data_IF_508754271964
#
_entry.id   IF_508754271964
#
_cell.length_a   1.000
_cell.length_b   1.000
_cell.length_c   1.000
_cell.angle_alpha   90.00
_cell.angle_beta   90.00
_cell.angle_gamma   90.00
#
_symmetry.space_group_name_H-M   'P 1'
#
loop_
_entity.id
_entity.type
_entity.pdbx_description
1 polymer ?
#
# COMPACT_ATOMS: atom_id res chain seq x y z
N UNK A 1 -8.86 12.49 17.15
CA UNK A 1 -7.37 12.24 16.65
C UNK A 1 -7.12 10.69 15.92
N UNK A 2 -7.75 9.85 17.20
CA UNK A 2 -7.13 8.44 16.97
C UNK A 2 -7.71 7.33 15.91
N UNK A 3 -9.41 7.75 15.28
CA UNK A 3 -9.58 6.82 14.55
C UNK A 3 -9.25 7.68 13.08
N UNK A 4 -8.07 8.78 12.91
CA UNK A 4 -7.83 9.05 11.76
C UNK A 4 -6.54 8.61 11.47
N UNK A 5 -5.42 8.62 12.62
CA UNK A 5 -4.02 7.91 12.59
C UNK A 5 -3.68 6.83 12.22
N UNK A 6 -4.29 5.85 12.92
CA UNK A 6 -3.96 4.23 13.05
C UNK A 6 -4.27 4.06 10.91
N UNK A 7 -5.51 4.31 10.54
CA UNK A 7 -6.03 4.18 9.27
C UNK A 7 -3.91 4.75 8.46
N UNK A 8 -4.36 5.96 8.33
CA UNK A 8 -3.14 6.68 7.93
C UNK A 8 -1.91 5.94 8.03
N UNK A 9 -1.63 5.60 9.23
CA UNK A 9 0.18 4.94 9.61
C UNK A 9 -0.10 3.65 8.41
N UNK A 10 -1.21 2.62 8.40
CA UNK A 10 -1.21 2.15 7.47
C UNK A 10 -1.15 2.09 6.14
N UNK A 11 -2.18 2.96 5.73
CA UNK A 11 -2.08 3.20 4.24
C UNK A 11 -0.31 3.66 3.66
N UNK A 12 0.21 4.40 4.81
CA UNK A 12 1.60 5.02 4.51
C UNK A 12 2.86 3.69 4.95
N UNK A 13 2.48 2.56 5.32
CA UNK A 13 3.15 1.35 5.51
C UNK A 13 3.13 0.73 4.42
N UNK A 14 1.74 0.23 3.92
CA UNK A 14 1.45 -0.25 2.35
C UNK A 14 2.05 0.19 1.20
N UNK A 15 1.73 1.72 1.31
CA UNK A 15 2.51 2.84 0.31
C UNK A 15 4.44 2.75 0.43
N UNK A 16 4.73 2.68 1.26
CA UNK A 16 6.00 1.96 1.53
C UNK A 16 6.72 0.54 1.49
N UNK A 17 5.85 -0.05 1.46
CA UNK A 17 5.77 -1.00 0.89
C UNK A 17 6.07 -1.68 -0.32
N UNK A 18 5.23 -0.94 -0.90
CA UNK A 18 5.25 -1.14 -2.51
C UNK A 18 6.38 -0.14 -3.05
N UNK A 19 6.91 1.07 -2.63
CA UNK A 19 8.09 1.60 -3.03
C UNK A 19 9.10 1.22 -3.01
N UNK A 20 9.40 0.30 -1.90
CA UNK A 20 10.89 -0.61 -1.75
C UNK A 20 10.34 -1.55 -2.04
N UNK A 21 9.68 -2.44 -2.53
CA UNK A 21 9.45 -3.69 -3.88
C UNK A 21 9.90 -2.84 -5.33
N UNK A 22 8.72 -1.69 -5.22
CA UNK A 22 9.62 -0.70 -6.67
C UNK A 22 11.08 -0.50 -6.90
N UNK A 23 12.31 -0.36 -5.37
CA UNK A 23 13.10 -0.11 -5.81
C UNK A 23 13.80 -1.79 -5.71
N UNK A 24 13.36 -2.49 -5.85
CA UNK A 24 14.04 -3.88 -6.11
C UNK A 24 14.74 -4.04 -4.62
N UNK A 25 14.48 -3.66 -3.17
CA UNK A 25 15.29 -3.90 -2.18
C UNK A 25 14.12 -5.00 -1.43
N UNK A 26 13.33 -5.19 -2.14
CA UNK A 26 12.36 -6.55 -1.41
C UNK A 26 12.97 -6.90 -2.74
N UNK A 27 13.80 -8.25 -2.60
CA UNK A 27 13.93 -9.52 -4.00
C UNK A 27 12.58 -10.64 -3.51
N UNK A 28 11.78 -10.43 -3.87
CA UNK A 28 10.27 -11.62 -3.46
C UNK A 28 11.00 -12.97 -4.19
N UNK A 29 11.72 -13.28 -2.92
CA UNK A 29 12.71 -14.89 -2.85
C UNK A 29 11.74 -15.67 -2.33
N UNK A 30 10.46 -15.85 -2.61
CA UNK A 30 9.39 -16.81 -2.06
C UNK A 30 8.29 -17.03 -2.95
N UNK A 31 7.70 -17.88 -3.16
CA UNK A 31 6.33 -18.56 -4.12
C UNK A 31 5.42 -18.06 -3.58
N UNK A 32 5.49 -16.43 -3.70
CA UNK A 32 3.66 -16.40 -3.62
C UNK A 32 3.92 -14.79 -4.63
N UNK A 33 2.93 -14.17 -5.34
CA UNK A 33 2.85 -13.20 -5.83
C UNK A 33 2.80 -11.61 -4.91
N UNK A 34 3.42 -10.44 -5.32
CA UNK A 34 3.24 -9.15 -4.69
C UNK A 34 2.04 -9.42 -4.21
N UNK A 35 0.87 -9.86 -4.83
CA UNK A 35 -0.55 -9.32 -4.50
C UNK A 35 -1.38 -10.05 -3.31
N UNK A 36 -0.39 -11.52 -3.04
CA UNK A 36 -0.49 -12.13 -1.78
C UNK A 36 -0.30 -11.49 -0.47
N UNK A 37 1.00 -10.58 -0.87
CA UNK A 37 1.28 -9.92 0.78
C UNK A 37 0.40 -9.00 0.81
N UNK A 38 -0.26 -8.04 -0.31
CA UNK A 38 -0.74 -6.90 -0.22
C UNK A 38 -1.76 -7.15 0.33
N UNK A 39 -2.85 -8.27 -0.19
CA UNK A 39 -3.89 -8.55 0.53
C UNK A 39 -3.74 -9.05 1.72
N UNK A 40 -2.68 -9.51 2.15
CA UNK A 40 -2.20 -10.00 3.76
C UNK A 40 -2.44 -9.22 4.87
N UNK A 41 -1.55 -8.10 3.73
CA UNK A 41 -1.20 -6.14 4.65
C UNK A 41 -2.89 -6.15 4.45
N UNK A 42 -3.78 -6.10 3.80
CA UNK A 42 -4.85 -5.14 4.15
C UNK A 42 -5.85 -6.03 5.27
N UNK A 43 -5.86 -7.66 4.93
CA UNK A 43 -6.58 -8.43 5.69
C UNK A 43 -5.78 -7.92 7.26
N UNK A 44 -4.59 -7.78 7.51
CA UNK A 44 -4.14 -7.06 8.54
C UNK A 44 -4.74 -5.93 9.62
N UNK A 45 -4.74 -4.67 8.59
CA UNK A 45 -5.28 -3.62 8.56
C UNK A 45 -6.73 -3.87 9.03
N UNK A 46 -7.46 -4.48 8.39
CA UNK A 46 -8.74 -4.55 8.69
C UNK A 46 -8.81 -5.09 10.38
N UNK A 47 -8.19 -6.58 10.68
CA UNK A 47 -8.21 -6.79 11.53
C UNK A 47 -8.41 -6.32 13.01
N UNK A 48 -6.90 -5.03 12.56
CA UNK A 48 -6.74 -3.82 13.63
C UNK A 48 -7.52 -3.05 13.87
N UNK A 49 -7.98 -2.35 12.40
CA UNK A 49 -9.02 -1.14 12.86
C UNK A 49 -10.59 -1.70 13.16
N UNK A 50 -10.72 -2.58 12.92
CA UNK A 50 -12.44 -3.63 13.29
C UNK A 50 -12.09 -2.71 14.81
N UNK A 51 -11.51 -3.43 15.79
CA UNK A 51 -11.63 -2.90 17.20
C UNK A 51 -11.73 -1.51 17.50
N UNK A 52 -10.38 -1.09 17.13
CA UNK A 52 -10.17 0.50 16.73
C UNK A 52 -11.29 1.57 16.47
N UNK A 53 -12.31 1.07 15.31
CA UNK A 53 -13.61 1.93 15.02
C UNK A 53 -14.60 1.57 15.68
N UNK A 54 -14.58 0.41 16.82
CA UNK A 54 -15.93 0.13 17.73
C UNK A 54 -15.56 0.77 18.52
N UNK A 55 -14.13 0.45 19.66
CA UNK A 55 -14.05 1.29 20.59
C UNK A 55 -13.84 2.88 20.33
N UNK A 56 -13.96 3.72 19.31
CA UNK A 56 -13.77 4.72 19.20
C UNK A 56 -15.20 5.14 19.41
N UNK A 57 -16.68 4.48 18.61
CA UNK A 57 -17.85 4.95 18.70
C UNK A 57 -18.22 5.04 19.84
N UNK A 58 -17.56 3.24 20.75
CA UNK A 58 -18.20 3.04 22.04
C UNK A 58 -17.91 4.37 23.02
N UNK A 59 -16.47 4.67 22.73
CA UNK A 59 -16.25 6.28 23.77
C UNK A 59 -16.96 7.47 23.62
N UNK A 60 -17.65 7.44 21.87
CA UNK A 60 -17.91 8.73 21.40
C UNK A 60 -19.41 8.42 21.75
N UNK A 61 -20.17 7.35 22.11
CA UNK A 61 -21.67 7.61 22.12
C UNK A 61 -22.57 8.00 23.53
N UNK A 62 -23.27 8.50 24.09
CA UNK A 62 -23.88 8.35 25.41
C UNK A 62 -24.34 7.00 25.10
N UNK A 63 -24.62 6.01 25.89
CA UNK A 63 -25.32 4.59 25.74
C UNK A 63 -26.60 4.54 25.24
N UNK A 64 -27.48 5.00 24.65
CA UNK A 64 -28.95 5.37 24.41
C UNK A 64 -29.24 4.23 23.51
N UNK A 65 -28.23 4.10 21.87
CA UNK A 65 -28.39 3.44 21.25
C UNK A 65 -27.46 2.17 21.13
N UNK A 66 -27.29 1.25 22.02
CA UNK A 66 -26.21 0.26 21.87
C UNK A 66 -26.51 -0.26 20.25
N UNK A 67 -26.83 -0.65 19.09
CA UNK A 67 -27.09 -1.10 18.37
C UNK A 67 -26.64 -0.34 16.90
N UNK A 68 -26.37 0.57 16.95
CA UNK A 68 -26.51 1.44 15.85
C UNK A 68 -24.30 1.33 15.42
N UNK A 69 -24.18 0.63 14.68
CA UNK A 69 -22.87 -0.21 14.07
C UNK A 69 -22.76 1.53 12.72
N UNK A 70 -21.02 1.54 13.34
CA UNK A 70 -20.59 2.61 12.43
C UNK A 70 -19.98 2.37 11.17
N UNK A 71 -20.85 3.35 10.00
CA UNK A 71 -20.16 3.16 8.77
C UNK A 71 -19.04 2.72 8.21
N UNK A 72 -17.91 2.68 9.05
CA UNK A 72 -16.94 2.52 8.59
C UNK A 72 -16.75 0.78 9.25
N UNK A 73 -17.57 0.55 10.28
CA UNK A 73 -17.53 -1.35 10.10
C UNK A 73 -17.53 -1.32 8.93
N UNK A 74 -18.64 -1.62 8.53
CA UNK A 74 -19.55 -2.43 7.03
C UNK A 74 -18.32 -1.87 5.97
N UNK A 75 -17.34 -1.16 5.75
CA UNK A 75 -16.49 -0.50 4.89
C UNK A 75 -15.10 -1.69 5.31
N UNK A 76 -15.38 -1.60 6.62
CA UNK A 76 -13.73 -2.74 6.71
C UNK A 76 -13.96 -3.70 6.91
N UNK A 77 -15.15 -4.78 6.95
CA UNK A 77 -15.69 -5.75 6.40
C UNK A 77 -15.79 -6.38 5.14
N UNK A 78 -16.26 -5.49 4.39
CA UNK A 78 -16.14 -5.11 2.47
C UNK A 78 -14.57 -5.70 2.70
N UNK A 79 -13.46 -4.76 3.05
CA UNK A 79 -12.04 -5.03 3.12
C UNK A 79 -11.43 -5.95 3.76
N UNK A 80 -11.92 -7.03 4.74
CA UNK A 80 -11.63 -8.14 5.26
C UNK A 80 -12.14 -9.45 4.45
N UNK A 81 -13.69 -9.13 3.66
CA UNK A 81 -13.68 -10.43 2.93
C UNK A 81 -13.13 -10.30 1.32
N UNK A 82 -12.67 -8.99 0.77
CA UNK A 82 -12.63 -9.27 -0.37
C UNK A 82 -10.74 -8.96 -0.46
N UNK A 83 -10.45 -9.11 0.51
CA UNK A 83 -8.62 -9.40 0.91
C UNK A 83 -8.38 -11.12 1.39
N UNK A 84 -9.39 -11.34 1.66
CA UNK A 84 -9.52 -12.95 2.05
C UNK A 84 -9.71 -13.20 0.58
N UNK A 85 -10.49 -13.00 -0.01
CA UNK A 85 -10.53 -13.44 -1.95
C UNK A 85 -9.33 -13.05 -2.55
N UNK A 86 -8.55 -12.42 -2.69
CA UNK A 86 -7.04 -11.94 -2.76
C UNK A 86 -6.37 -12.85 -2.71
N UNK A 87 -6.09 -13.12 -1.24
CA UNK A 87 -4.96 -14.11 -0.76
C UNK A 87 -5.38 -15.61 -1.72
N UNK A 88 -6.49 -15.93 -1.91
CA UNK A 88 -7.08 -16.94 -2.46
C UNK A 88 -6.78 -16.95 -4.20
N UNK A 89 -7.25 -15.89 -4.85
CA UNK A 89 -6.93 -15.96 -6.16
C UNK A 89 -5.04 -15.92 -6.60
N UNK A 90 -4.27 -15.37 -5.42
CA UNK A 90 -3.19 -15.07 -5.41
C UNK A 90 -2.38 -16.30 -5.38
N UNK A 91 -3.22 -17.67 -5.94
CA UNK A 91 -2.24 -18.73 -6.41
C UNK A 91 -3.17 -19.48 -7.33
N UNK A 92 -2.99 -20.04 -8.40
CA UNK A 92 -3.16 -21.50 -9.28
C UNK A 92 -3.91 -22.63 -8.62
N UNK A 93 -4.15 -23.70 -9.68
CA UNK A 93 -4.68 -24.89 -9.26
C UNK A 93 -3.66 -25.77 -8.41
N UNK A 94 -2.41 -25.39 -9.10
CA UNK A 94 -1.20 -26.15 -8.70
C UNK A 94 -0.28 -25.43 -7.41
N UNK A 95 -1.23 -24.32 -7.07
CA UNK A 95 -0.57 -23.80 -5.39
C UNK A 95 0.97 -22.82 -6.62
N UNK A 96 1.13 -22.71 -7.56
CA UNK A 96 1.94 -21.37 -8.21
C UNK A 96 1.37 -20.06 -8.13
N UNK A 97 2.60 -19.59 -8.08
CA UNK A 97 1.84 -18.00 -7.61
C UNK A 97 0.97 -17.63 -8.66
N UNK A 98 0.06 -16.09 -8.80
CA UNK A 98 -0.40 -15.81 -9.98
C UNK A 98 -0.88 -14.29 -9.47
N UNK A 99 -0.74 -13.52 -9.94
CA UNK A 99 -1.07 -12.00 -10.04
C UNK A 99 -2.61 -11.89 -10.29
N UNK A 100 -3.22 -10.82 -9.22
CA UNK A 100 -4.78 -10.82 -9.88
C UNK A 100 -4.95 -9.80 -9.34
N UNK A 101 -6.07 -8.74 -9.18
CA UNK A 101 -6.47 -7.15 -9.44
C UNK A 101 -7.42 -6.84 -7.86
N UNK A 102 -7.25 -7.80 -6.91
CA UNK A 102 -8.36 -7.69 -5.99
C UNK A 102 -7.93 -6.51 -5.20
N UNK A 103 -6.53 -6.47 -4.85
CA UNK A 103 -6.11 -4.86 -3.84
C UNK A 103 -7.00 -4.22 -4.87
N UNK A 104 -6.65 -3.79 -6.17
CA UNK A 104 -7.19 -2.67 -7.25
C UNK A 104 -8.86 -2.32 -7.02
N UNK A 105 -9.01 -3.41 -7.08
CA UNK A 105 -10.89 -3.81 -6.51
C UNK A 105 -10.95 -2.97 -5.39
N UNK A 106 -10.30 -3.14 -4.30
CA UNK A 106 -10.49 -2.70 -3.25
C UNK A 106 -10.21 -1.73 -3.05
N UNK A 107 -9.66 -1.03 -3.27
CA UNK A 107 -9.44 0.71 -3.41
C UNK A 107 -10.50 1.60 -3.94
N UNK A 108 -10.60 0.66 -5.09
CA UNK A 108 -11.90 1.29 -5.76
C UNK A 108 -13.29 1.44 -4.87
N UNK A 109 -13.45 0.28 -4.59
CA UNK A 109 -14.87 0.05 -3.87
C UNK A 109 -14.43 0.95 -2.54
N UNK A 110 -13.57 0.37 -1.74
CA UNK A 110 -13.25 1.73 -0.55
C UNK A 110 -13.37 3.59 -0.95
N UNK A 111 -12.77 3.85 -2.11
CA UNK A 111 -12.66 4.91 -2.45
C UNK A 111 -14.60 5.67 -2.88
N UNK A 112 -15.25 4.60 -3.30
CA UNK A 112 -16.33 5.04 -3.75
C UNK A 112 -16.75 5.22 -2.17
N UNK A 113 -17.10 4.49 -1.27
CA UNK A 113 -17.63 4.40 -0.27
C UNK A 113 -17.19 6.00 0.92
N UNK A 114 -15.88 6.33 0.54
CA UNK A 114 -14.79 7.23 1.45
C UNK A 114 -15.54 8.91 0.87
N UNK A 115 -15.56 8.38 -0.91
CA UNK A 115 -16.48 9.79 -1.40
C UNK A 115 -17.58 9.68 -1.16
N UNK A 116 -18.66 9.14 -0.95
CA UNK A 116 -19.98 9.29 -0.64
C UNK A 116 -20.70 9.19 1.32
N UNK A 117 -19.63 8.98 2.26
CA UNK A 117 -19.42 8.82 3.28
C UNK A 117 -20.12 10.20 3.90
N UNK A 118 -20.92 10.07 4.51
CA UNK A 118 -21.24 11.00 5.44
C UNK A 118 -20.29 11.77 6.63
N UNK A 119 -20.06 13.25 6.72
CA UNK A 119 -19.59 13.94 7.54
C UNK A 119 -20.28 15.08 8.06
N UNK A 120 -19.68 15.43 9.21
CA UNK A 120 -20.51 16.80 10.17
C UNK A 120 -20.69 17.70 10.48
N UNK A 121 -19.37 18.52 8.92
CA UNK A 121 -18.55 19.72 8.31
C UNK A 121 -18.41 19.98 7.05
N UNK A 122 -18.58 20.51 5.88
CA UNK A 122 -18.72 21.37 5.09
C UNK A 122 -17.00 20.67 4.45
N UNK A 123 -16.08 21.56 5.20
CA UNK A 123 -14.66 20.99 5.08
C UNK A 123 -14.29 19.73 4.76
N UNK A 124 -15.33 19.03 6.27
CA UNK A 124 -14.72 17.37 6.43
C UNK A 124 -15.16 16.72 5.23
N UNK A 125 -16.13 17.03 4.74
CA UNK A 125 -16.48 16.33 3.48
C UNK A 125 -15.84 16.28 2.53
N UNK A 126 -15.24 17.21 2.35
CA UNK A 126 -14.72 17.59 1.00
C UNK A 126 -13.57 16.91 1.27
N UNK A 127 -12.64 17.12 2.02
CA UNK A 127 -11.47 15.92 2.30
C UNK A 127 -11.44 14.49 2.14
N UNK A 128 -12.87 14.05 2.84
CA UNK A 128 -13.36 12.56 2.44
C UNK A 128 -13.43 12.73 1.50
N UNK A 129 -14.08 13.62 0.33
CA UNK A 129 -14.16 12.76 -0.93
C UNK A 129 -13.27 13.13 -1.87
N UNK A 130 -12.19 14.12 -1.29
CA UNK A 130 -10.94 13.91 -2.35
C UNK A 130 -10.09 12.86 -1.84
N UNK A 131 -9.99 12.24 -0.65
CA UNK A 131 -9.72 10.81 -0.31
C UNK A 131 -10.10 10.14 -0.89
N UNK A 132 -11.31 9.76 -0.98
CA UNK A 132 -12.11 8.96 -1.81
C UNK A 132 -11.76 8.54 -3.04
N UNK A 133 -11.94 9.98 -4.10
CA UNK A 133 -11.22 10.08 -5.34
C UNK A 133 -9.62 9.50 -5.90
N UNK A 134 -8.42 9.81 -4.69
CA UNK A 134 -7.36 9.18 -4.49
C UNK A 134 -7.18 8.20 -4.09
N UNK A 135 -7.78 7.22 -3.21
CA UNK A 135 -8.30 5.57 -3.29
C UNK A 135 -8.85 5.09 -4.74
N UNK A 136 -9.56 5.62 -5.40
CA UNK A 136 -9.93 5.78 -6.55
C UNK A 136 -8.50 5.19 -8.01
N UNK A 137 -7.91 6.55 -7.70
CA UNK A 137 -6.97 6.54 -8.31
C UNK A 137 -5.30 5.66 -8.45
N UNK A 138 -5.52 5.72 -6.66
CA UNK A 138 -4.40 4.66 -6.34
C UNK A 138 -4.84 3.25 -6.77
N UNK A 139 -6.32 2.62 -6.89
CA UNK A 139 -6.56 1.22 -7.59
C UNK A 139 -6.51 1.56 -9.06
N UNK A 140 -6.60 2.51 -9.89
CA UNK A 140 -6.87 2.42 -11.07
C UNK A 140 -4.84 2.14 -11.49
N UNK A 141 -4.12 3.16 -10.64
CA UNK A 141 -2.72 2.98 -10.85
C UNK A 141 -2.29 1.25 -10.20
N UNK A 142 -3.06 0.48 -9.58
CA UNK A 142 -2.53 -0.22 -9.00
C UNK A 142 -2.75 -1.65 -9.95
N UNK A 143 -4.07 -1.53 -10.89
CA UNK A 143 -4.69 -1.90 -11.94
C UNK A 143 -3.54 -1.72 -12.79
N UNK A 144 -3.30 -0.84 -13.37
CA UNK A 144 -2.76 -0.85 -14.70
C UNK A 144 -1.02 -1.08 -14.61
N UNK A 145 -0.63 -0.87 -13.50
CA UNK A 145 0.93 -1.78 -13.17
C UNK A 145 0.56 -3.04 -13.03
N UNK A 146 -0.36 -3.56 -12.31
CA UNK A 146 -0.61 -5.29 -12.73
C UNK A 146 -0.87 -5.77 -13.82
N UNK A 147 -1.38 -5.02 -14.87
CA UNK A 147 -1.63 -4.99 -15.92
C UNK A 147 -0.55 -4.64 -17.42
N UNK A 148 0.15 -4.15 -17.07
CA UNK A 148 1.49 -3.70 -17.87
C UNK A 148 2.22 -4.38 -17.71
N UNK A 149 2.70 -4.96 -16.08
CA UNK A 149 3.68 -5.48 -15.72
C UNK A 149 3.32 -6.46 -15.10
N UNK A 150 2.96 -7.62 -16.06
CA UNK A 150 2.86 -9.09 -15.34
C UNK A 150 3.84 -9.69 -14.96
N UNK A 151 4.96 -9.59 -14.48
CA UNK A 151 6.11 -10.40 -14.41
C UNK A 151 5.84 -10.48 -12.62
N UNK A 152 6.10 -11.75 -12.23
CA UNK A 152 5.57 -11.48 -10.65
C UNK A 152 7.38 -11.15 -10.10
N UNK A 153 8.55 -11.38 -11.04
CA UNK A 153 10.37 -10.81 -10.43
C UNK A 153 10.13 -9.73 -10.27
N UNK A 154 10.31 -8.61 -9.75
CA UNK A 154 11.01 -7.70 -9.13
C UNK A 154 12.12 -7.53 -10.52
N UNK A 155 13.54 -8.30 -9.87
CA UNK A 155 14.70 -8.19 -10.73
C UNK A 155 14.64 -8.21 -12.36
N UNK A 156 13.50 -8.75 -12.79
CA UNK A 156 13.48 -8.63 -14.30
C UNK A 156 12.89 -7.45 -14.89
N UNK A 157 12.57 -6.27 -14.26
CA UNK A 157 11.45 -5.73 -14.47
C UNK A 157 11.59 -3.97 -13.86
N UNK A 158 12.80 -4.03 -13.57
CA UNK A 158 13.57 -2.74 -13.47
C UNK A 158 14.04 -1.85 -14.38
N UNK A 159 14.27 -3.19 -15.50
CA UNK A 159 14.87 -2.86 -17.37
C UNK A 159 13.52 -2.84 -17.80
N UNK A 160 12.37 -2.69 -17.25
CA UNK A 160 11.34 -2.79 -18.32
C UNK A 160 10.64 -1.31 -18.53
N UNK A 161 10.99 -1.07 -20.27
CA UNK A 161 9.99 0.19 -20.78
C UNK A 161 8.99 0.81 -19.62
N UNK A 162 8.34 -0.01 -19.15
CA UNK A 162 7.22 0.92 -17.95
C UNK A 162 6.84 0.46 -16.57
N UNK A 163 8.47 0.06 -16.01
CA UNK A 163 9.17 0.22 -14.88
C UNK A 163 8.26 1.16 -13.80
N UNK A 164 8.48 2.78 -14.45
CA UNK A 164 8.13 4.00 -13.58
C UNK A 164 6.77 3.33 -13.14
N UNK A 165 5.60 2.72 -13.98
CA UNK A 165 4.14 2.66 -13.36
C UNK A 165 4.32 2.20 -12.15
N UNK A 166 5.38 1.14 -11.48
CA UNK A 166 5.65 0.87 -9.79
C UNK A 166 5.23 1.85 -8.73
N UNK A 167 5.35 3.42 -8.93
CA UNK A 167 5.71 4.56 -7.83
C UNK A 167 4.49 5.04 -8.55
N UNK A 168 3.75 4.89 -9.02
CA UNK A 168 2.11 5.61 -9.88
C UNK A 168 1.31 5.12 -7.96
N UNK A 169 1.38 4.09 -7.94
CA UNK A 169 0.25 3.20 -6.31
C UNK A 169 1.06 3.93 -5.48
N UNK A 170 1.89 3.78 -4.87
CA UNK A 170 2.87 4.43 -3.62
C UNK A 170 2.47 5.58 -3.40
N UNK A 171 3.04 6.54 -4.70
CA UNK A 171 2.37 8.01 -4.47
C UNK A 171 0.80 8.26 -4.20
N UNK A 172 -0.12 7.71 -4.97
CA UNK A 172 -1.10 7.97 -4.25
C UNK A 172 -1.58 7.51 -2.76
N UNK A 173 -0.83 6.35 -2.46
CA UNK A 173 -0.58 5.77 -1.19
C UNK A 173 -0.54 7.11 0.29
N UNK A 174 0.83 7.99 -0.54
CA UNK A 174 1.07 8.62 0.81
C UNK A 174 -0.07 9.97 0.55
N UNK A 175 -0.17 10.37 -0.77
CA UNK A 175 -1.30 11.61 -0.70
C UNK A 175 -2.31 10.68 0.04
N UNK A 176 -3.04 9.79 -0.28
CA UNK A 176 -4.30 9.03 0.65
C UNK A 176 -4.09 9.21 1.99
N UNK A 177 -2.58 9.02 2.55
CA UNK A 177 -2.46 8.76 3.93
C UNK A 177 -2.41 10.07 4.87
N UNK A 178 -1.86 11.16 3.84
CA UNK A 178 -1.76 12.87 4.34
C UNK A 178 -3.57 13.34 4.23
N UNK A 179 -4.32 12.97 3.56
CA UNK A 179 -6.14 12.98 3.50
C UNK A 179 -6.17 12.90 4.29
N UNK A 180 -6.28 11.55 4.97
CA UNK A 180 -7.06 11.13 6.48
C UNK A 180 -6.45 11.55 7.57
N UNK A 181 -5.01 12.20 7.35
CA UNK A 181 -4.10 13.07 8.56
C UNK A 181 -5.22 14.13 8.39
N UNK A 182 -5.18 15.06 8.05
CA UNK A 182 -5.76 16.09 7.92
C UNK A 182 -7.29 15.69 7.96
N UNK A 183 -7.83 14.90 7.77
CA UNK A 183 -9.52 14.65 7.78
C UNK A 183 -9.91 14.54 9.48
N UNK A 184 -8.86 14.70 10.27
CA UNK A 184 -9.22 14.50 11.51
C UNK A 184 -9.56 15.71 12.06
N UNK A 185 -10.54 15.68 12.91
CA UNK A 185 -11.55 16.44 13.60
C UNK A 185 -11.01 17.59 14.02
N UNK A 186 -9.51 17.62 14.80
CA UNK A 186 -8.80 18.91 15.47
C UNK A 186 -8.18 19.27 14.35
N UNK A 187 -8.18 18.59 13.00
CA UNK A 187 -7.38 19.68 12.15
C UNK A 187 -8.28 20.21 11.34
N UNK A 188 -9.28 19.70 11.01
CA UNK A 188 -10.53 20.33 10.66
C UNK A 188 -11.14 21.60 11.31
N UNK A 189 -11.21 21.69 12.15
CA UNK A 189 -11.96 22.45 13.34
C UNK A 189 -10.70 23.77 13.05
N UNK A 190 -9.12 23.34 13.77
CA UNK A 190 -8.34 24.30 13.13
C UNK A 190 -8.23 25.51 11.91
N UNK A 191 -8.81 24.58 10.64
CA UNK A 191 -8.77 25.44 9.44
C UNK A 191 -10.04 25.76 9.05
N UNK A 192 -11.11 25.96 9.92
CA UNK A 192 -12.56 26.04 9.66
C UNK A 192 -12.14 27.32 10.47
N UNK A 193 -11.64 27.29 11.73
CA UNK A 193 -11.34 28.60 12.66
C UNK A 193 -10.25 29.70 11.73
N UNK A 194 -9.30 29.20 11.16
CA UNK A 194 -8.71 29.76 9.97
C UNK A 194 -9.37 30.06 8.85
N UNK A 195 -10.78 30.31 8.63
CA UNK A 195 -11.17 30.66 7.31
C UNK A 195 -10.49 30.02 6.40
N UNK A 196 -10.20 28.96 6.17
CA UNK A 196 -9.50 27.96 4.86
C UNK A 196 -10.70 27.75 4.07
N UNK A 197 -10.62 27.79 2.93
CA UNK A 197 -11.01 27.84 1.34
C UNK A 197 -10.95 26.22 1.19
N UNK A 198 -11.78 25.48 1.28
CA UNK A 198 -11.61 23.66 1.53
C UNK A 198 -10.68 23.36 -0.03
N UNK A 199 -10.71 24.35 -0.94
CA UNK A 199 -9.60 24.01 -2.28
C UNK A 199 -8.59 23.47 -2.29
N UNK A 200 -8.07 25.10 -1.43
CA UNK A 200 -6.87 25.25 -0.48
C UNK A 200 -6.10 24.26 0.13
N UNK A 201 -6.79 23.82 1.43
CA UNK A 201 -6.81 22.53 2.29
C UNK A 201 -6.31 21.55 1.61
N UNK A 202 -7.00 21.14 1.13
CA UNK A 202 -7.09 19.74 0.23
C UNK A 202 -5.50 19.94 -0.47
N UNK A 203 -5.20 20.92 -1.58
CA UNK A 203 -4.01 21.27 -2.08
C UNK A 203 -3.04 20.89 -1.60
N UNK A 204 -2.78 21.82 -0.20
CA UNK A 204 -2.02 21.53 0.92
C UNK A 204 -1.66 20.09 1.23
N UNK A 205 -3.11 19.65 1.48
CA UNK A 205 -2.19 18.08 2.22
C UNK A 205 -2.20 16.88 0.77
N UNK A 206 -2.28 17.60 -0.41
CA UNK A 206 -1.90 16.83 -1.59
C UNK A 206 -0.27 17.09 -1.49
N UNK A 207 0.00 18.56 -1.82
CA UNK A 207 1.96 18.82 -1.52
C UNK A 207 2.34 18.16 -0.63
N UNK A 208 1.92 17.94 0.93
CA UNK A 208 2.37 17.31 1.82
C UNK A 208 2.81 15.65 1.40
N UNK A 209 1.55 15.30 0.53
CA UNK A 209 1.57 13.86 0.60
C UNK A 209 2.82 13.65 -1.04
N UNK A 210 2.80 14.36 -1.89
CA UNK A 210 4.24 14.12 -2.96
C UNK A 210 4.88 14.61 -2.10
N UNK A 211 5.32 15.54 -1.23
CA UNK A 211 6.54 15.72 -1.05
C UNK A 211 7.21 14.43 -0.05
N UNK A 212 6.48 13.96 0.53
CA UNK A 212 6.77 13.07 1.11
C UNK A 212 7.20 11.79 0.78
N UNK A 213 5.94 11.68 -0.23
CA UNK A 213 6.64 10.57 -1.43
C UNK A 213 8.14 10.64 -1.91
N UNK A 214 8.31 11.86 -2.08
CA UNK A 214 9.47 12.40 -2.91
C UNK A 214 10.87 11.87 -2.34
N UNK A 215 10.54 12.42 -0.63
CA UNK A 215 11.51 12.13 0.19
C UNK A 215 11.44 10.64 0.59
N UNK A 216 11.01 10.02 0.64
CA UNK A 216 10.41 8.50 1.05
C UNK A 216 11.30 7.71 -0.31
N UNK A 217 11.10 8.29 -1.37
CA UNK A 217 11.66 7.93 -3.16
C UNK A 217 13.05 7.98 -3.11
N UNK A 218 13.41 9.06 -2.90
CA UNK A 218 15.02 9.70 -2.71
C UNK A 218 15.82 8.70 -1.44
N UNK A 219 15.21 8.40 -0.55
CA UNK A 219 15.79 7.68 0.49
C UNK A 219 16.22 6.13 -0.29
N UNK A 220 14.92 5.94 -0.66
CA UNK A 220 14.76 4.31 -1.15
C UNK A 220 15.68 4.04 -2.18
N UNK A 221 16.18 4.81 -2.98
CA UNK A 221 16.96 4.47 -4.18
C UNK A 221 18.41 4.79 -3.13
N UNK A 222 18.55 5.54 -2.61
CA UNK A 222 19.87 5.48 -1.87
C UNK A 222 20.28 4.62 -1.31
N UNK A 223 19.43 3.92 -0.41
CA UNK A 223 19.16 2.91 0.52
C UNK A 223 19.62 1.04 -0.96
N UNK A 224 19.40 1.65 -1.90
CA UNK A 224 18.95 0.52 -2.69
C UNK A 224 20.67 0.35 -3.31
N UNK A 225 20.87 1.38 -3.83
CA UNK A 225 22.53 1.84 -4.57
C UNK A 225 23.14 1.26 -3.35
N UNK A 226 23.07 1.74 -2.18
CA UNK A 226 24.39 1.25 -1.06
C UNK A 226 23.69 -0.21 -1.01
N UNK A 227 22.44 -1.17 -1.04
CA UNK A 227 22.67 -2.67 -0.82
C UNK A 227 23.50 -3.17 -2.42
N UNK A 228 23.55 -2.84 -3.21
CA UNK A 228 23.74 -3.19 -4.86
C UNK A 228 25.56 -3.10 -4.52
N UNK A 229 26.09 -1.88 -3.94
CA UNK A 229 27.87 -2.28 -4.03
C UNK A 229 28.51 -2.66 -2.84
N UNK A 230 27.48 -3.64 -1.90
CA UNK A 230 28.16 -4.43 -1.24
C UNK A 230 27.44 -5.82 -1.53
N UNK A 231 26.46 -5.74 -2.25
CA UNK A 231 26.61 -7.67 -3.14
C UNK A 231 27.92 -7.36 -4.31
N UNK A 232 28.14 -6.55 -5.28
CA UNK A 232 29.30 -6.91 -5.64
C UNK A 232 30.67 -6.47 -4.91
N UNK A 233 30.80 -6.32 -3.77
CA UNK A 233 31.99 -6.63 -3.26
C UNK A 233 31.83 -7.96 -2.42
N UNK A 234 30.97 -9.16 -2.53
CA UNK A 234 30.56 -10.23 -2.35
C UNK A 234 30.87 -10.99 -3.25
N UNK A 235 30.88 -10.91 -4.44
CA UNK A 235 30.78 -11.61 -5.31
C UNK A 235 32.56 -12.35 -6.27
N UNK A 236 33.57 -11.56 -5.59
CA UNK A 236 34.74 -11.98 -5.99
C UNK A 236 35.63 -12.55 -5.16
N UNK A 237 35.11 -13.89 -5.42
CA UNK A 237 35.83 -14.77 -4.24
C UNK A 237 35.99 -16.49 -4.69
N UNK A 238 35.75 -16.46 -6.38
CA UNK A 238 36.16 -17.71 -6.98
C UNK A 238 37.23 -17.91 -7.89
N UNK A 239 38.35 -17.36 -7.16
CA UNK A 239 39.86 -17.94 -8.23
C UNK A 239 40.50 -18.54 -7.04
N UNK A 240 40.30 -19.27 -6.63
CA UNK A 240 41.13 -20.07 -5.50
C UNK A 240 40.64 -21.20 -5.62
N UNK A 241 40.16 -22.35 -6.22
CA UNK A 241 40.45 -23.77 -6.42
C UNK A 241 40.26 -24.18 -7.46
N UNK A 242 41.46 -24.13 -8.42
CA UNK A 242 41.77 -24.73 -9.76
C UNK A 242 43.01 -24.73 -9.57
N UNK A 243 43.80 -26.06 -9.46
CA UNK A 243 44.62 -26.80 -9.39
C UNK A 243 45.05 -27.95 -8.38
N UNK A 244 43.92 -29.32 -8.48
CA UNK A 244 45.13 -30.15 -7.86
C UNK A 244 43.58 -31.64 -8.50
N UNK A 245 44.59 -32.65 -9.09
CA UNK A 245 43.74 -33.61 -9.48
C UNK A 245 42.69 -34.23 -10.32
N UNK A 246 42.97 -34.11 -12.04
CA UNK A 246 42.52 -34.76 -12.85
C UNK A 246 42.60 -36.38 -12.65
N UNK A 247 41.83 -37.02 -12.20
CA UNK A 247 41.66 -38.81 -12.82
C UNK A 247 40.11 -39.33 -13.04
N UNK A 248 39.84 -39.30 -14.41
CA UNK A 248 38.74 -39.57 -14.91
C UNK A 248 38.77 -41.25 -14.91
N UNK A 249 37.94 -42.02 -13.96
CA UNK A 249 37.85 -43.53 -14.55
C UNK A 249 36.32 -43.28 -14.79
N UNK A 250 36.52 -44.35 -16.76
CA UNK A 250 35.48 -44.48 -17.35
C UNK A 250 34.90 -46.48 -17.03
N UNK A 251 33.73 -46.02 -16.41
CA UNK A 251 33.27 -47.67 -16.32
C UNK A 251 32.46 -47.96 -17.71
N UNK A 252 32.77 -49.25 -18.50
CA UNK A 252 32.37 -50.12 -19.56
C UNK A 252 32.31 -51.22 -19.47
N UNK A 253 31.82 -51.96 -19.87
CA UNK A 253 30.84 -52.06 -20.29
C UNK A 253 28.94 -52.68 -19.98
#
# INVERSE_FOLDING_TARGET
MIAHSFPALLIIGLATSWLTSAAGIWRHGYGRSPEYYDCLYTTGMSVVLIPIVIGTDIIGSDLEAPLAFPPHLFYLLVMLAASQIGIWLSRDRYNAPRRNLMLALMCFLWGQQMAAHHQHSALAKSVHEAFGYTLIAMGAARALEILVIPSISPTNSTTSKHGHLRYLPPMFGFVAGFMILGGSHDMIRTFEELGSDPSGYISILQACGFGFFLFIAVLTRRVAASLELNDDEKTYDYEECTTEGSERQPLAP
#
